data_IF_147035668477
#
_entry.id   IF_147035668477
#
_cell.length_a   1.000
_cell.length_b   1.000
_cell.length_c   1.000
_cell.angle_alpha   90.00
_cell.angle_beta   90.00
_cell.angle_gamma   90.00
#
_symmetry.space_group_name_H-M   'P 1'
#
loop_
_entity.id
_entity.type
_entity.pdbx_description
1 polymer ?
#
# COMPACT_ATOMS: atom_id res chain seq x y z
N UNK A 1 -1.31 -15.06 19.50
CA UNK A 1 0.24 -15.27 18.66
C UNK A 1 1.12 -16.60 19.84
N UNK A 2 1.13 -16.15 21.02
CA UNK A 2 2.15 -17.09 21.91
C UNK A 2 1.00 -18.11 22.27
N UNK A 3 0.17 -17.52 22.65
CA UNK A 3 -1.08 -18.86 23.01
C UNK A 3 -1.24 -20.02 21.85
N UNK A 4 -0.98 -19.90 20.73
CA UNK A 4 -1.06 -20.68 19.30
C UNK A 4 0.31 -21.37 19.45
N UNK A 5 1.41 -20.78 19.67
CA UNK A 5 2.74 -21.51 19.96
C UNK A 5 2.66 -22.47 20.74
N UNK A 6 2.02 -22.31 22.56
CA UNK A 6 1.85 -22.96 23.39
C UNK A 6 0.80 -24.24 22.97
N UNK A 7 -0.24 -24.10 22.48
CA UNK A 7 -0.92 -25.22 21.95
C UNK A 7 -0.09 -26.45 21.12
N UNK A 8 0.60 -25.65 19.93
CA UNK A 8 1.00 -26.26 19.18
C UNK A 8 2.52 -26.91 19.99
N UNK A 9 2.99 -26.27 20.45
CA UNK A 9 4.22 -27.06 21.69
C UNK A 9 3.06 -28.29 22.00
N UNK A 10 2.25 -28.41 22.96
CA UNK A 10 1.36 -29.14 23.76
C UNK A 10 0.65 -30.69 22.43
N UNK A 11 1.33 -30.43 21.30
CA UNK A 11 0.66 -31.38 20.27
C UNK A 11 -0.19 -30.59 19.36
N UNK A 12 -1.37 -29.73 19.89
CA UNK A 12 -2.22 -29.35 19.38
C UNK A 12 -2.29 -28.44 17.71
N UNK A 13 -2.82 -28.95 16.76
CA UNK A 13 -3.00 -28.55 15.16
C UNK A 13 -3.46 -27.61 15.34
N UNK A 14 -2.85 -26.15 15.36
CA UNK A 14 -3.72 -25.04 15.13
C UNK A 14 -3.62 -24.63 13.51
N UNK A 15 -4.73 -24.52 13.60
CA UNK A 15 -5.41 -23.47 11.58
C UNK A 15 -4.82 -22.11 11.86
N UNK A 16 -3.75 -21.74 11.55
CA UNK A 16 -3.58 -20.38 11.42
C UNK A 16 -4.19 -19.91 10.17
N UNK A 17 -4.89 -18.88 10.00
CA UNK A 17 -6.09 -17.91 8.97
C UNK A 17 -5.77 -17.00 9.07
N UNK A 18 -4.82 -15.88 9.45
CA UNK A 18 -4.45 -14.76 10.44
C UNK A 18 -3.57 -14.23 9.25
N UNK A 19 -3.02 -14.82 9.08
CA UNK A 19 -1.37 -14.67 7.87
C UNK A 19 -1.22 -15.15 6.86
N UNK A 20 -1.46 -14.38 5.76
CA UNK A 20 -1.33 -15.25 4.01
C UNK A 20 0.27 -15.36 4.00
N UNK A 21 0.47 -16.94 3.82
CA UNK A 21 1.65 -17.09 4.18
C UNK A 21 2.32 -18.15 2.59
N UNK A 22 1.98 -17.93 1.41
CA UNK A 22 1.99 -19.13 0.48
C UNK A 22 3.35 -19.94 0.56
N UNK A 23 3.96 -19.61 0.78
CA UNK A 23 5.33 -20.87 0.87
C UNK A 23 4.76 -21.85 1.40
N UNK A 24 4.44 -21.81 2.77
CA UNK A 24 3.40 -22.52 3.58
C UNK A 24 2.73 -23.09 3.27
N UNK A 25 1.83 -22.76 1.86
CA UNK A 25 1.13 -24.08 0.90
C UNK A 25 1.43 -24.20 -0.16
N UNK A 26 2.69 -24.54 -0.10
CA UNK A 26 3.44 -25.26 -1.04
C UNK A 26 3.67 -24.25 -2.73
N UNK A 27 3.54 -22.84 -2.35
CA UNK A 27 4.27 -22.10 -3.66
C UNK A 27 5.74 -21.49 -3.26
N UNK A 28 6.31 -21.76 -4.65
CA UNK A 28 7.89 -21.59 -4.58
C UNK A 28 8.13 -20.56 -5.32
N UNK A 29 9.89 -19.87 -5.21
CA UNK A 29 9.98 -19.18 -5.86
C UNK A 29 10.11 -19.82 -7.72
N UNK A 30 9.75 -18.64 -8.36
CA UNK A 30 9.64 -18.90 -9.78
C UNK A 30 11.47 -19.76 -10.20
N UNK A 31 11.45 -20.08 -11.12
CA UNK A 31 12.88 -20.77 -11.42
C UNK A 31 13.67 -19.47 -11.85
N UNK A 32 12.93 -18.56 -13.10
CA UNK A 32 13.65 -17.25 -13.24
C UNK A 32 14.14 -16.32 -12.47
N UNK A 33 13.26 -16.42 -11.17
CA UNK A 33 13.78 -15.24 -10.03
C UNK A 33 14.97 -16.08 -9.70
N UNK A 34 15.01 -17.33 -9.02
CA UNK A 34 15.87 -17.99 -8.51
C UNK A 34 17.08 -18.15 -9.49
N UNK A 35 17.29 -18.07 -10.74
CA UNK A 35 18.32 -18.30 -11.45
C UNK A 35 18.72 -16.58 -11.61
N UNK A 36 18.25 -15.95 -11.26
CA UNK A 36 18.21 -14.27 -11.93
C UNK A 36 19.12 -14.15 -10.30
N UNK A 37 18.74 -14.31 -9.49
CA UNK A 37 19.16 -14.26 -8.06
C UNK A 37 20.89 -14.71 -7.73
N UNK A 38 20.97 -15.93 -8.48
CA UNK A 38 22.04 -16.99 -8.36
C UNK A 38 22.83 -16.13 -9.35
N UNK A 39 22.74 -15.73 -10.10
CA UNK A 39 23.01 -14.68 -11.62
C UNK A 39 24.06 -13.41 -10.91
N UNK A 40 23.37 -13.04 -10.10
CA UNK A 40 23.27 -11.53 -9.76
C UNK A 40 24.30 -11.41 -8.31
N UNK A 41 24.25 -12.13 -7.67
CA UNK A 41 24.25 -12.33 -6.00
C UNK A 41 25.82 -11.71 -5.55
N UNK A 42 26.55 -11.99 -6.44
CA UNK A 42 27.96 -10.91 -6.30
C UNK A 42 27.43 -9.49 -6.60
N UNK A 43 26.40 -9.10 -7.64
CA UNK A 43 26.38 -7.80 -7.74
C UNK A 43 25.47 -6.72 -5.73
N UNK A 44 25.57 -7.70 -5.24
CA UNK A 44 24.59 -7.08 -4.41
C UNK A 44 25.91 -6.70 -2.79
N UNK A 45 27.12 -7.13 -3.20
CA UNK A 45 28.40 -7.02 -2.50
C UNK A 45 28.46 -5.05 -2.41
N UNK A 46 28.52 -4.07 -3.20
CA UNK A 46 28.88 -2.59 -3.11
C UNK A 46 27.45 -1.66 -2.85
N UNK A 47 28.03 -0.87 -2.42
CA UNK A 47 26.80 -0.03 -2.12
C UNK A 47 26.50 0.74 -3.13
N UNK A 48 24.89 0.70 -3.23
CA UNK A 48 24.22 1.55 -4.48
C UNK A 48 23.82 2.54 -4.39
N UNK A 49 22.88 3.29 -4.93
CA UNK A 49 22.32 4.55 -4.92
C UNK A 49 21.28 4.55 -3.79
N UNK A 50 20.94 5.23 -2.81
CA UNK A 50 20.14 5.25 -1.95
C UNK A 50 18.92 4.79 -2.19
N UNK A 51 18.70 5.36 -2.89
CA UNK A 51 16.95 5.10 -3.94
C UNK A 51 17.09 4.01 -4.59
N UNK A 52 17.93 3.51 -4.65
CA UNK A 52 18.34 1.65 -5.34
C UNK A 52 18.43 1.41 -6.73
N UNK A 53 19.05 0.73 -7.46
CA UNK A 53 19.67 0.78 -8.54
C UNK A 53 18.85 1.32 -9.42
N UNK A 54 19.29 2.27 -10.42
CA UNK A 54 18.68 2.48 -11.67
C UNK A 54 18.41 1.69 -12.15
N UNK A 55 19.14 0.59 -12.47
CA UNK A 55 17.69 -0.54 -13.43
C UNK A 55 16.61 -0.89 -13.09
N UNK A 56 16.56 -0.98 -11.88
CA UNK A 56 15.48 -1.27 -11.13
C UNK A 56 14.20 -0.27 -11.30
N UNK A 57 14.86 1.02 -10.56
CA UNK A 57 14.19 1.67 -10.58
C UNK A 57 13.29 2.31 -12.78
N UNK A 58 14.47 2.36 -13.54
CA UNK A 58 13.73 2.40 -14.95
C UNK A 58 12.95 1.23 -15.24
N UNK A 59 12.58 0.09 -14.75
CA UNK A 59 11.68 -1.31 -15.18
C UNK A 59 10.39 -0.57 -14.36
N UNK A 60 10.66 -0.11 -13.05
CA UNK A 60 9.56 0.37 -12.47
C UNK A 60 8.48 1.56 -12.88
N UNK A 61 9.06 2.80 -13.47
CA UNK A 61 8.90 3.14 -14.73
C UNK A 61 8.02 3.19 -15.63
N UNK A 62 8.77 1.74 -16.35
CA UNK A 62 7.92 1.35 -16.99
C UNK A 62 7.34 0.91 -17.24
N UNK A 63 6.61 -0.28 -15.96
CA UNK A 63 5.84 -0.83 -15.32
C UNK A 63 4.35 0.23 -15.16
N UNK A 64 4.70 1.55 -14.69
CA UNK A 64 3.89 2.35 -14.42
C UNK A 64 3.30 3.41 -15.66
N UNK A 65 3.98 3.64 -16.08
CA UNK A 65 3.70 4.27 -17.08
C UNK A 65 2.77 3.11 -18.23
N UNK A 66 3.62 1.80 -18.27
CA UNK A 66 2.26 1.01 -19.09
C UNK A 66 1.06 1.56 -18.27
N UNK A 67 0.54 1.51 -17.39
CA UNK A 67 -0.25 1.68 -16.86
C UNK A 67 -0.89 2.72 -16.37
N UNK A 68 -0.72 3.88 -17.21
CA UNK A 68 -1.06 4.87 -17.14
C UNK A 68 -0.90 6.53 -15.86
N UNK A 69 0.08 5.44 -15.58
CA UNK A 69 1.00 6.47 -14.65
C UNK A 69 1.89 7.86 -15.53
N UNK A 70 1.46 9.03 -15.20
CA UNK A 70 2.19 9.90 -16.04
C UNK A 70 3.24 10.84 -15.45
N UNK A 71 4.09 10.88 -15.85
CA UNK A 71 5.37 12.16 -15.54
C UNK A 71 6.41 11.80 -14.21
N UNK A 72 6.42 10.21 -13.71
CA UNK A 72 6.91 9.66 -13.66
C UNK A 72 8.25 9.46 -14.20
N UNK A 73 9.44 9.72 -13.17
CA UNK A 73 10.92 9.58 -13.79
C UNK A 73 11.72 8.47 -12.53
N UNK A 74 12.51 8.30 -13.07
CA UNK A 74 13.27 6.82 -12.11
C UNK A 74 13.88 7.42 -11.09
N UNK A 75 13.95 8.81 -11.22
CA UNK A 75 14.53 9.71 -9.84
C UNK A 75 13.35 10.09 -8.61
N UNK A 76 11.87 9.76 -9.35
CA UNK A 76 10.74 9.70 -8.71
C UNK A 76 10.61 8.35 -7.61
N UNK A 77 11.59 7.33 -7.80
CA UNK A 77 11.31 5.46 -7.62
C UNK A 77 12.31 5.67 -6.61
N UNK A 78 12.03 5.01 -5.48
CA UNK A 78 12.28 4.90 -4.00
C UNK A 78 12.23 2.97 -4.19
N UNK A 79 13.28 1.97 -4.04
CA UNK A 79 12.95 0.53 -3.87
C UNK A 79 13.47 0.86 -2.05
N UNK A 80 12.63 0.10 -1.63
CA UNK A 80 12.29 -0.31 -0.40
C UNK A 80 12.32 -1.30 0.13
N UNK A 81 12.79 -2.02 1.31
CA UNK A 81 12.56 -3.30 1.71
C UNK A 81 10.93 -3.93 2.18
N UNK A 82 10.29 -4.23 1.16
CA UNK A 82 8.44 -3.56 1.24
C UNK A 82 7.81 -2.63 1.45
N UNK A 83 6.48 -2.54 1.45
CA UNK A 83 5.39 -1.15 1.69
C UNK A 83 5.78 -1.38 3.21
N UNK A 84 6.27 -1.91 4.09
CA UNK A 84 6.47 -1.62 5.71
C UNK A 84 7.39 -0.80 5.62
N UNK A 85 8.89 -0.43 4.93
CA UNK A 85 10.01 0.45 5.12
C UNK A 85 9.50 1.50 4.67
N UNK A 86 8.39 1.19 2.94
CA UNK A 86 8.34 2.63 2.35
C UNK A 86 7.21 3.22 3.63
N UNK A 87 6.48 2.86 3.78
CA UNK A 87 5.21 3.49 5.07
C UNK A 87 6.27 4.40 5.73
N UNK A 88 6.97 3.64 6.36
CA UNK A 88 7.93 4.03 7.62
C UNK A 88 8.28 5.76 7.16
N UNK A 89 9.16 5.37 6.54
CA UNK A 89 10.14 6.55 5.81
C UNK A 89 8.88 7.39 4.94
N UNK A 90 7.91 7.12 4.32
CA UNK A 90 6.91 8.38 3.86
C UNK A 90 6.09 8.92 4.92
N UNK A 91 5.51 8.09 5.98
CA UNK A 91 4.66 9.02 7.25
C UNK A 91 6.07 9.70 7.74
N UNK A 92 6.99 9.16 8.58
CA UNK A 92 7.97 9.91 8.74
C UNK A 92 8.46 11.45 7.96
N UNK A 93 8.24 11.47 6.66
CA UNK A 93 8.41 12.26 6.18
C UNK A 93 7.18 13.36 5.97
N UNK A 94 6.27 13.05 6.23
CA UNK A 94 4.73 13.53 6.26
C UNK A 94 4.25 14.00 7.25
N UNK A 95 4.18 13.59 8.09
CA UNK A 95 3.09 13.22 9.50
C UNK A 95 4.19 13.93 10.48
N UNK A 96 3.93 14.77 11.06
CA UNK A 96 4.66 15.16 12.48
C UNK A 96 3.06 15.21 13.57
N UNK A 97 3.26 15.77 14.16
CA UNK A 97 2.85 15.48 16.07
C UNK A 97 1.89 16.49 16.39
N UNK A 98 0.44 16.00 16.06
CA UNK A 98 -1.09 16.35 15.75
C UNK A 98 -1.55 16.30 14.11
N UNK A 99 -0.77 16.14 12.94
CA UNK A 99 -1.25 16.10 11.99
C UNK A 99 -2.52 14.48 11.64
N UNK A 100 -2.99 14.19 11.18
CA UNK A 100 -4.17 13.35 10.66
C UNK A 100 -3.44 12.94 9.22
N UNK A 101 -4.50 11.43 9.30
CA UNK A 101 -3.94 11.03 8.18
C UNK A 101 -5.23 10.14 7.98
N UNK A 102 -6.14 10.00 6.70
CA UNK A 102 -7.52 9.49 7.03
C UNK A 102 -6.97 7.86 6.29
N UNK A 103 -7.64 6.79 7.29
CA UNK A 103 -7.47 5.46 6.69
C UNK A 103 -8.48 4.60 6.48
N UNK A 104 -8.66 3.75 5.67
CA UNK A 104 -9.96 3.02 5.29
C UNK A 104 -9.99 1.90 6.79
N UNK A 105 -11.50 1.99 7.04
CA UNK A 105 -11.51 0.98 8.09
C UNK A 105 -12.58 -0.37 7.24
N UNK A 106 -12.37 -1.35 7.18
CA UNK A 106 -10.91 -1.86 7.96
C UNK A 106 -9.60 -1.74 7.08
N UNK A 107 -8.46 -1.38 7.50
CA UNK A 107 -7.07 -1.76 7.21
C UNK A 107 -6.03 -2.62 7.60
N UNK A 108 -5.48 -2.93 6.98
CA UNK A 108 -4.41 -3.30 7.72
C UNK A 108 -3.21 -2.30 8.70
N UNK A 109 -2.75 -2.68 10.00
CA UNK A 109 -2.80 -2.11 10.24
C UNK A 109 -1.28 -1.28 10.19
N UNK A 110 -0.47 -1.75 10.02
CA UNK A 110 0.66 -1.28 9.59
C UNK A 110 0.70 0.10 9.11
N UNK A 111 -0.29 1.08 8.58
CA UNK A 111 -0.19 2.15 8.46
C UNK A 111 -0.89 2.93 9.80
N UNK A 112 -1.35 2.15 10.13
CA UNK A 112 -2.07 3.36 11.95
C UNK A 112 -1.19 3.31 12.73
N UNK A 113 -0.21 2.06 12.88
CA UNK A 113 0.81 2.12 13.40
C UNK A 113 1.88 3.24 13.36
N UNK A 114 2.19 3.24 12.17
CA UNK A 114 3.48 4.14 11.58
C UNK A 114 3.06 5.32 12.18
N UNK A 115 1.60 6.15 11.84
CA UNK A 115 0.88 7.02 12.09
C UNK A 115 1.30 7.46 13.48
N UNK A 116 0.74 6.61 13.98
CA UNK A 116 1.18 6.53 15.59
C UNK A 116 2.59 6.71 16.10
N UNK A 117 3.42 6.23 15.60
CA UNK A 117 4.87 5.94 15.73
C UNK A 117 5.59 7.70 15.47
N UNK A 118 4.84 8.18 14.31
CA UNK A 118 5.59 9.43 13.76
C UNK A 118 4.61 10.86 14.56
N UNK A 119 3.57 10.18 15.64
CA UNK A 119 3.23 11.27 16.71
C UNK A 119 1.86 11.87 15.98
N UNK A 120 1.41 11.42 14.28
CA UNK A 120 0.61 11.81 14.12
C UNK A 120 -1.07 10.83 14.96
N UNK A 121 -2.18 11.03 14.24
CA UNK A 121 -3.53 10.92 14.27
C UNK A 121 -3.69 9.75 13.38
N UNK A 122 -3.86 8.66 13.46
CA UNK A 122 -4.76 7.76 12.20
C UNK A 122 -6.44 8.06 12.58
N UNK A 123 -6.77 8.86 11.40
CA UNK A 123 -8.96 8.76 11.49
C UNK A 123 -9.27 7.94 10.22
N UNK A 124 -10.31 7.30 11.08
CA UNK A 124 -10.86 6.08 10.08
C UNK A 124 -12.30 6.61 9.62
N UNK A 125 -11.92 6.31 8.00
CA UNK A 125 -13.11 6.28 7.09
C UNK A 125 -13.83 4.78 7.03
N UNK A 126 -15.19 5.21 7.14
CA UNK A 126 -15.79 3.56 6.76
C UNK A 126 -15.62 2.71 5.39
N UNK A 127 -15.30 1.77 5.15
CA UNK A 127 -15.55 1.04 4.36
C UNK A 127 -17.06 0.05 4.65
N UNK A 128 -17.95 0.36 3.77
CA UNK A 128 -19.41 -0.05 4.00
C UNK A 128 -19.62 -1.77 3.48
N UNK A 129 -19.66 -2.33 4.35
CA UNK A 129 -19.55 -4.07 3.96
C UNK A 129 -20.55 -4.50 3.14
N UNK A 130 -22.09 -3.54 3.17
CA UNK A 130 -23.05 -3.55 2.37
C UNK A 130 -23.04 -3.24 0.70
N UNK A 131 -22.03 -2.25 0.90
CA UNK A 131 -21.57 -2.09 -0.79
C UNK A 131 -20.45 -1.90 -0.91
N UNK A 132 -19.89 -3.77 -0.71
CA UNK A 132 -18.77 -4.46 -1.20
C UNK A 132 -17.29 -3.68 -0.66
N UNK A 133 -17.93 -3.50 0.66
CA UNK A 133 -16.64 -2.51 1.09
C UNK A 133 -16.16 -1.31 0.48
N UNK A 134 -16.52 -0.66 -0.18
CA UNK A 134 -16.23 0.50 -0.79
C UNK A 134 -16.25 2.01 0.38
N UNK A 135 -15.46 2.66 -0.35
CA UNK A 135 -15.10 3.66 1.08
C UNK A 135 -16.79 4.58 1.22
N UNK A 136 -17.02 5.62 2.07
CA UNK A 136 -18.06 6.26 2.17
C UNK A 136 -17.45 7.17 1.59
N UNK A 137 -18.15 7.76 1.18
CA UNK A 137 -17.77 9.31 0.33
C UNK A 137 -17.63 10.37 1.34
N UNK A 138 -18.96 10.71 1.83
CA UNK A 138 -19.32 11.33 2.63
C UNK A 138 -19.22 11.01 4.25
N UNK A 139 -18.76 10.05 4.73
CA UNK A 139 -17.72 9.78 5.77
C UNK A 139 -16.18 9.82 5.71
N UNK A 140 -15.72 9.98 4.79
CA UNK A 140 -14.51 10.64 3.98
C UNK A 140 -14.28 12.34 4.77
N UNK A 141 -15.42 12.94 3.64
CA UNK A 141 -15.64 14.23 3.93
C UNK A 141 -15.79 14.94 5.09
N UNK A 142 -16.64 14.02 5.76
CA UNK A 142 -16.99 14.35 7.34
C UNK A 142 -15.96 14.80 8.12
N UNK A 143 -14.34 13.55 7.88
CA UNK A 143 -13.84 13.59 8.86
C UNK A 143 -12.58 14.59 8.68
N UNK A 144 -12.47 14.92 7.55
CA UNK A 144 -11.11 16.04 7.05
C UNK A 144 -11.15 17.69 8.09
N UNK A 145 -10.18 17.66 8.96
CA UNK A 145 -9.73 18.73 9.35
C UNK A 145 -8.39 19.71 9.08
N UNK A 146 -8.33 20.75 9.41
CA UNK A 146 -7.33 21.53 9.01
C UNK A 146 -5.63 21.02 9.39
N UNK A 147 -5.75 19.54 10.13
CA UNK A 147 -4.84 19.31 10.38
C UNK A 147 -4.50 17.63 9.43
N UNK A 148 -5.17 17.62 8.54
CA UNK A 148 -5.57 16.23 8.04
C UNK A 148 -4.27 16.61 6.46
N UNK A 149 -3.74 15.67 6.02
CA UNK A 149 -2.64 16.13 5.73
C UNK A 149 -2.80 14.51 4.15
N UNK A 150 -3.13 13.69 4.14
CA UNK A 150 -3.18 13.08 3.47
C UNK A 150 -4.22 12.04 3.50
N UNK A 151 -4.33 10.88 2.52
CA UNK A 151 -5.81 10.17 2.43
C UNK A 151 -4.84 8.52 1.98
N UNK A 152 -5.06 7.79 2.53
CA UNK A 152 -4.30 6.62 2.47
C UNK A 152 -5.48 5.73 1.37
N UNK A 153 -5.36 5.39 0.70
CA UNK A 153 -6.29 3.96 -0.37
C UNK A 153 -5.41 2.72 -0.29
N UNK A 154 -6.51 1.87 0.01
CA UNK A 154 -5.40 0.74 -0.11
C UNK A 154 -6.23 -0.50 -1.25
N UNK A 155 -5.64 -0.58 -2.46
CA UNK A 155 -6.44 -1.06 -3.63
C UNK A 155 -5.52 -2.11 -4.25
N UNK A 156 -6.16 -3.22 -4.49
CA UNK A 156 -6.83 -3.94 -3.87
C UNK A 156 -6.87 -3.82 -2.13
N UNK A 157 -7.88 -3.38 -1.39
CA UNK A 157 -8.00 -3.52 -0.21
C UNK A 157 -7.54 -5.03 0.89
N UNK A 158 -6.57 -4.56 1.91
CA UNK A 158 -6.40 -5.42 2.75
C UNK A 158 -6.67 -4.85 4.39
N UNK A 159 -7.96 -5.86 4.74
CA UNK A 159 -7.89 -6.94 4.27
C UNK A 159 -9.47 -7.63 3.73
N UNK A 160 -10.03 -6.72 3.32
CA UNK A 160 -11.63 -7.20 2.53
C UNK A 160 -11.19 -7.61 0.88
N UNK A 161 -10.22 -7.75 0.88
CA UNK A 161 -10.22 -8.15 -1.08
C UNK A 161 -10.79 -6.98 -1.77
N UNK A 162 -11.63 -5.79 -1.37
CA UNK A 162 -12.82 -5.06 -2.24
C UNK A 162 -11.66 -4.32 -3.60
N UNK A 163 -11.88 -4.30 -4.53
CA UNK A 163 -10.97 -3.77 -5.71
C UNK A 163 -11.92 -2.47 -5.46
N UNK A 164 -11.55 -0.78 -5.53
CA UNK A 164 -12.43 0.27 -5.99
C UNK A 164 -12.98 0.29 -7.04
N UNK A 165 -13.84 0.77 -7.75
CA UNK A 165 -13.89 1.28 -9.09
C UNK A 165 -13.52 2.39 -9.33
N UNK A 166 -13.71 2.81 -10.50
CA UNK A 166 -12.67 4.16 -10.94
C UNK A 166 -13.70 5.46 -10.47
N UNK A 167 -14.74 5.30 -10.41
CA UNK A 167 -15.55 6.72 -9.96
C UNK A 167 -15.33 6.85 -8.57
N UNK A 168 -15.57 5.58 -7.63
CA UNK A 168 -14.94 5.79 -6.19
C UNK A 168 -13.73 6.72 -5.84
N UNK A 169 -12.51 5.87 -7.01
CA UNK A 169 -10.69 6.54 -6.86
C UNK A 169 -10.95 8.03 -7.63
N UNK A 170 -11.97 8.20 -8.09
CA UNK A 170 -12.18 9.81 -8.76
C UNK A 170 -12.87 10.62 -7.83
N UNK A 171 -13.90 10.25 -7.03
CA UNK A 171 -14.50 11.22 -5.48
C UNK A 171 -13.37 11.56 -4.99
N UNK A 172 -12.55 10.09 -4.17
CA UNK A 172 -11.35 10.20 -3.30
C UNK A 172 -10.71 11.57 -3.91
N UNK A 173 -10.17 11.21 -5.00
CA UNK A 173 -8.68 11.95 -5.86
C UNK A 173 -9.86 14.12 -5.60
N UNK A 174 -11.01 13.59 -5.84
CA UNK A 174 -11.55 14.92 -5.92
C UNK A 174 -11.93 15.65 -4.53
N UNK A 175 -11.60 14.59 -3.19
CA UNK A 175 -11.81 15.20 -2.17
C UNK A 175 -10.25 15.90 -2.22
N UNK A 176 -9.10 14.97 -2.23
CA UNK A 176 -7.75 15.18 -1.76
C UNK A 176 -7.53 16.88 -2.95
N UNK A 177 -8.04 16.96 -4.27
CA UNK A 177 -7.75 18.26 -4.64
C UNK A 177 -8.07 18.98 -3.82
N UNK A 178 -9.32 19.24 -3.42
CA UNK A 178 -10.29 20.17 -3.08
C UNK A 178 -9.41 20.51 -1.53
N UNK A 179 -9.01 20.25 -0.69
CA UNK A 179 -8.60 20.19 0.61
C UNK A 179 -6.88 20.06 0.37
N UNK A 180 -6.06 19.60 -0.80
CA UNK A 180 -5.16 20.05 -1.00
C UNK A 180 -4.14 18.76 -0.26
N UNK A 181 -4.69 17.64 -0.06
CA UNK A 181 -4.04 16.67 0.06
C UNK A 181 -3.55 15.74 -0.55
N UNK A 182 -2.54 15.04 0.44
CA UNK A 182 -1.59 13.82 -0.64
C UNK A 182 -2.23 12.51 -0.19
N UNK A 183 -2.41 12.10 -1.72
CA UNK A 183 -2.83 10.34 -1.50
C UNK A 183 -1.64 9.70 -1.50
N UNK A 184 -1.99 8.30 -0.80
CA UNK A 184 -1.24 7.25 -0.54
C UNK A 184 -2.05 6.32 -0.95
N UNK A 185 -1.05 5.67 -1.90
CA UNK A 185 -2.01 4.45 -2.92
C UNK A 185 -1.23 3.44 -2.25
N UNK A 186 -1.43 2.39 -1.51
CA UNK A 186 -1.22 1.14 -1.28
C UNK A 186 -1.51 0.33 -2.08
N UNK A 187 -1.11 -0.38 -3.44
CA UNK A 187 -1.08 -0.86 -4.76
C UNK A 187 -0.47 -2.52 -4.76
N UNK A 188 -0.05 -3.16 -3.53
CA UNK A 188 0.57 -4.43 -3.41
C UNK A 188 -0.07 -5.30 -3.98
N UNK A 189 -1.41 -5.38 -4.03
CA UNK A 189 -2.23 -5.94 -4.76
C UNK A 189 -2.67 -5.79 -5.97
N UNK A 190 -2.04 -4.96 -6.59
CA UNK A 190 -2.67 -4.50 -7.93
C UNK A 190 -2.59 -5.92 -8.98
N UNK A 191 -1.79 -6.77 -8.82
CA UNK A 191 -2.08 -8.45 -9.61
C UNK A 191 -2.99 -9.21 -9.19
N UNK A 192 -3.25 -9.04 -8.19
CA UNK A 192 -4.29 -10.18 -7.30
C UNK A 192 -5.65 -9.72 -7.74
N UNK A 193 -5.94 -9.20 -8.62
CA UNK A 193 -7.54 -9.26 -8.61
C UNK A 193 -8.34 -9.89 -10.01
N UNK A 194 -9.32 -10.75 -8.98
CA UNK A 194 -9.92 -11.96 -9.55
C UNK A 194 -11.43 -11.09 -10.14
N UNK A 195 -12.04 -12.69 -10.45
CA UNK A 195 -13.65 -12.27 -10.97
C UNK A 195 -13.65 -11.40 -12.38
N UNK A 196 -12.74 -11.20 -13.16
CA UNK A 196 -12.83 -9.87 -14.17
C UNK A 196 -12.60 -8.54 -14.14
N UNK A 197 -12.52 -8.31 -12.49
CA UNK A 197 -12.13 -7.14 -11.96
C UNK A 197 -11.01 -6.97 -13.04
N UNK A 198 -10.58 -4.81 -12.61
CA UNK A 198 -9.39 -4.43 -13.05
C UNK A 198 -9.01 -3.85 -12.10
N UNK A 199 -7.95 -3.65 -12.01
CA UNK A 199 -7.33 -2.32 -11.06
C UNK A 199 -7.24 -1.13 -11.84
N UNK A 200 -7.46 -0.19 -11.11
CA UNK A 200 -7.18 0.99 -11.38
C UNK A 200 -6.30 1.87 -10.56
N UNK A 201 -5.38 2.28 -11.01
CA UNK A 201 -4.43 3.23 -10.06
C UNK A 201 -4.51 4.82 -10.05
N UNK A 202 -4.91 4.97 -8.36
CA UNK A 202 -5.77 6.65 -8.59
C UNK A 202 -4.61 7.48 -8.97
N UNK A 203 -3.07 7.13 -8.97
CA UNK A 203 -2.32 8.14 -8.99
C UNK A 203 -2.50 8.68 -10.62
N UNK A 204 -2.47 7.27 -11.54
CA UNK A 204 -3.04 7.70 -12.70
C UNK A 204 -4.67 7.80 -13.76
N UNK A 205 -5.23 8.23 -12.27
CA UNK A 205 -6.12 8.87 -12.72
C UNK A 205 -6.69 10.17 -12.24
N UNK A 206 -5.88 10.76 -11.24
CA UNK A 206 -5.47 12.19 -11.01
C UNK A 206 -4.03 12.69 -10.81
N UNK A 207 -3.78 12.97 -12.27
CA UNK A 207 -2.68 12.88 -12.39
C UNK A 207 -1.75 14.65 -11.33
N UNK A 208 -3.11 15.03 -11.14
CA UNK A 208 -2.90 16.54 -11.09
C UNK A 208 -2.63 16.89 -9.12
N UNK A 209 -3.06 15.42 -8.80
CA UNK A 209 -3.24 15.50 -7.52
C UNK A 209 -1.67 14.85 -7.00
N UNK A 210 -0.85 15.43 -5.86
CA UNK A 210 0.40 14.82 -5.26
C UNK A 210 -0.25 13.29 -4.76
N UNK A 211 0.38 12.27 -5.33
CA UNK A 211 0.37 11.17 -4.88
C UNK A 211 1.50 10.50 -4.93
N UNK A 212 1.66 9.16 -3.54
CA UNK A 212 2.56 8.41 -3.92
C UNK A 212 1.89 7.17 -3.88
N UNK A 213 2.72 5.91 -4.98
CA UNK A 213 1.80 5.00 -5.01
C UNK A 213 3.44 3.73 -5.20
#
# INVERSE_FOLDING_TARGET
YQEALRMESEGINVLKLNTGNPGRFGFKLPNSVRQALALHIDEAVPYCDVRGMAAARNVICTYHIGRGLQGIMPNDVFICNGVSEAASMLLNALIGTGDEILLPSPCYSLWSNNAYLCGGKPVFYRCDPANEWNPDIEDIKSKITDRTKAILVINPNNPTGAVYSKEVLLAIAEIARQHHLVLLADEIYDRLVMDGLRHESIGALAPDVPCVT
#
